data_IF_270979145053
#
_entry.id   IF_270979145053
#
_cell.length_a   1.000
_cell.length_b   1.000
_cell.length_c   1.000
_cell.angle_alpha   90.00
_cell.angle_beta   90.00
_cell.angle_gamma   90.00
#
_symmetry.space_group_name_H-M   'P 1'
#
loop_
_entity.id
_entity.type
_entity.pdbx_description
1 polymer ?
#
# COMPACT_ATOMS: atom_id res chain seq x y z
N UNK A 1 -25.65 3.48 -32.44
CA UNK A 1 -25.32 4.36 -31.61
C UNK A 1 -24.86 4.39 -30.16
N UNK A 2 -23.93 4.52 -29.72
CA UNK A 2 -23.65 4.23 -28.22
C UNK A 2 -24.40 5.19 -27.27
N UNK A 3 -25.69 5.50 -26.30
CA UNK A 3 -26.10 7.16 -25.56
C UNK A 3 -24.55 7.16 -24.76
N UNK A 4 -24.68 8.41 -24.58
CA UNK A 4 -23.91 9.20 -23.98
C UNK A 4 -23.70 8.91 -22.67
N UNK A 5 -24.78 8.33 -21.88
CA UNK A 5 -24.74 7.77 -20.47
C UNK A 5 -23.67 6.52 -20.35
N UNK A 6 -23.62 4.96 -21.54
CA UNK A 6 -22.77 4.25 -21.31
C UNK A 6 -21.80 4.59 -22.09
N UNK A 7 -21.20 5.97 -22.49
CA UNK A 7 -19.84 6.50 -22.97
C UNK A 7 -19.38 6.50 -21.20
N UNK A 8 -20.20 7.69 -20.40
CA UNK A 8 -19.87 8.17 -18.97
C UNK A 8 -19.43 7.58 -18.37
N UNK A 9 -20.39 6.22 -17.89
CA UNK A 9 -19.97 4.80 -16.96
C UNK A 9 -18.90 4.18 -17.41
N UNK A 10 -18.82 4.02 -18.65
CA UNK A 10 -17.27 3.06 -19.39
C UNK A 10 -15.96 4.21 -18.90
N UNK A 11 -16.04 5.48 -18.63
CA UNK A 11 -14.82 6.66 -18.71
C UNK A 11 -14.83 6.43 -17.02
N UNK A 12 -15.92 6.67 -16.41
CA UNK A 12 -15.88 6.07 -14.75
C UNK A 12 -14.66 5.11 -14.21
N UNK A 13 -15.54 3.76 -14.65
CA UNK A 13 -15.19 2.56 -14.86
C UNK A 13 -13.21 2.64 -14.97
N UNK A 14 -13.00 3.12 -15.81
CA UNK A 14 -11.52 3.08 -16.21
C UNK A 14 -10.68 3.77 -15.60
N UNK A 15 -11.04 5.10 -15.17
CA UNK A 15 -10.62 5.76 -13.73
C UNK A 15 -10.32 5.07 -12.78
N UNK A 16 -11.45 4.51 -11.73
CA UNK A 16 -11.40 3.93 -10.79
C UNK A 16 -10.51 2.62 -11.08
N UNK A 17 -9.96 1.94 -12.40
CA UNK A 17 -9.64 0.73 -12.51
C UNK A 17 -8.53 1.24 -12.37
N UNK A 18 -7.65 2.25 -13.35
CA UNK A 18 -6.60 3.03 -12.78
C UNK A 18 -5.96 3.48 -12.05
N UNK A 19 -6.81 3.91 -11.16
CA UNK A 19 -6.17 4.48 -9.65
C UNK A 19 -6.40 2.88 -8.26
N UNK A 20 -7.40 2.32 -8.60
CA UNK A 20 -6.77 0.74 -7.88
C UNK A 20 -5.52 0.32 -8.25
N UNK A 21 -5.32 -0.09 -9.94
CA UNK A 21 -3.95 -0.36 -10.07
C UNK A 21 -2.78 0.50 -9.84
N UNK A 22 -2.77 1.85 -9.78
CA UNK A 22 -1.62 2.73 -9.62
C UNK A 22 -1.75 2.60 -7.38
N UNK A 23 -2.45 2.27 -6.68
CA UNK A 23 -2.49 2.16 -4.92
C UNK A 23 -2.19 0.77 -5.12
N UNK A 24 -2.23 -0.29 -5.84
CA UNK A 24 -1.63 -1.16 -5.88
C UNK A 24 -0.36 -1.35 -6.26
N UNK A 25 0.55 -0.98 -6.94
CA UNK A 25 1.87 -0.72 -7.85
C UNK A 25 2.54 0.11 -6.67
N UNK A 26 2.00 1.32 -5.75
CA UNK A 26 2.23 1.98 -5.10
C UNK A 26 2.32 1.03 -3.47
N UNK A 27 1.82 -0.07 -3.50
CA UNK A 27 1.64 -0.90 -2.14
C UNK A 27 2.39 -2.07 -2.74
N UNK A 28 2.77 -2.60 -3.32
CA UNK A 28 3.88 -3.50 -3.66
C UNK A 28 5.47 -3.24 -3.29
N UNK A 29 5.79 -3.37 -2.13
CA UNK A 29 6.84 -3.00 -1.28
C UNK A 29 7.97 -3.82 -1.60
N UNK A 30 8.92 -3.09 -3.01
CA UNK A 30 10.27 -4.38 -3.45
C UNK A 30 10.93 -4.14 -3.03
N UNK A 31 11.28 -4.86 -1.54
CA UNK A 31 12.73 -4.84 -1.38
C UNK A 31 12.64 -5.99 -0.15
N UNK A 32 13.78 -6.25 0.63
CA UNK A 32 13.88 -7.40 1.76
C UNK A 32 13.33 -6.26 2.98
N UNK A 33 12.82 -7.00 4.31
CA UNK A 33 12.51 -6.36 4.95
C UNK A 33 13.54 -6.05 6.08
N UNK A 34 13.41 -5.25 6.95
CA UNK A 34 15.12 -4.79 7.81
C UNK A 34 14.62 -5.71 9.33
N UNK A 35 15.52 -6.28 9.47
CA UNK A 35 15.53 -7.08 10.75
C UNK A 35 15.52 -6.02 12.00
N UNK A 36 15.59 -4.92 12.29
CA UNK A 36 15.38 -4.13 13.28
C UNK A 36 14.40 -3.26 12.47
N UNK A 37 13.46 -2.25 13.62
CA UNK A 37 12.72 -0.94 13.70
C UNK A 37 13.60 0.12 13.34
N UNK A 38 13.51 1.11 12.41
CA UNK A 38 14.21 2.33 12.64
C UNK A 38 13.98 3.21 13.55
N UNK A 39 13.17 3.15 14.33
CA UNK A 39 12.48 4.24 14.92
C UNK A 39 12.64 3.86 16.16
N UNK A 40 12.69 2.53 16.68
CA UNK A 40 12.83 2.36 18.21
C UNK A 40 14.15 0.53 18.47
N UNK A 41 14.73 0.60 17.56
CA UNK A 41 15.48 -0.41 17.16
C UNK A 41 14.92 -1.64 17.68
N UNK A 42 14.05 -2.09 17.80
CA UNK A 42 13.77 -3.34 18.88
C UNK A 42 13.19 -4.11 16.84
N UNK A 43 13.44 -5.44 17.31
CA UNK A 43 13.17 -6.77 16.60
C UNK A 43 12.23 -7.04 15.79
N UNK A 44 11.94 -6.85 14.74
CA UNK A 44 11.02 -6.77 13.32
C UNK A 44 10.77 -8.64 13.71
N UNK A 45 9.37 -9.25 14.12
CA UNK A 45 8.93 -10.35 14.23
C UNK A 45 9.11 -11.03 12.88
N UNK A 46 9.71 -11.94 12.72
CA UNK A 46 9.20 -12.75 11.47
C UNK A 46 7.98 -12.67 10.35
N UNK A 47 7.13 -13.11 10.97
CA UNK A 47 6.12 -12.86 10.42
C UNK A 47 5.55 -11.44 9.99
N UNK A 48 6.39 -10.28 9.97
CA UNK A 48 6.08 -8.99 9.39
C UNK A 48 7.16 -9.06 8.33
N UNK A 49 8.36 -9.55 8.81
CA UNK A 49 9.55 -9.38 7.46
C UNK A 49 8.84 -10.48 6.39
N UNK A 50 8.33 -11.26 6.30
CA UNK A 50 7.71 -12.59 5.60
C UNK A 50 6.81 -11.70 4.33
N UNK A 51 6.38 -10.59 4.97
CA UNK A 51 5.43 -9.41 3.88
C UNK A 51 5.90 -8.69 3.04
N UNK A 52 7.87 -8.60 3.04
CA UNK A 52 8.08 -7.85 2.58
C UNK A 52 8.16 -6.26 2.42
N UNK A 53 9.41 -5.60 2.29
CA UNK A 53 9.50 -4.41 2.34
C UNK A 53 9.18 -3.73 3.83
N UNK A 54 9.38 -4.09 4.69
CA UNK A 54 9.15 -3.78 6.11
C UNK A 54 10.23 -3.28 6.91
N UNK A 55 9.88 -1.97 7.00
CA UNK A 55 10.78 -0.98 7.92
C UNK A 55 10.78 -0.82 9.66
N UNK A 56 9.22 -0.73 9.55
CA UNK A 56 8.89 -0.18 10.93
C UNK A 56 8.27 -1.69 12.06
N UNK A 57 8.43 -1.58 13.28
CA UNK A 57 7.58 -2.33 13.87
C UNK A 57 6.21 -2.04 14.07
N UNK A 58 5.13 -3.13 14.52
CA UNK A 58 3.84 -2.67 14.53
C UNK A 58 3.69 -1.60 15.22
N UNK A 59 4.11 -1.02 16.68
CA UNK A 59 3.29 0.59 17.48
C UNK A 59 3.67 1.31 16.97
N UNK A 60 5.12 1.68 15.85
CA UNK A 60 5.63 2.69 15.61
C UNK A 60 5.08 2.96 14.43
N UNK A 61 4.70 1.97 13.17
CA UNK A 61 3.86 1.66 11.98
C UNK A 61 2.02 2.24 12.38
N UNK A 62 2.13 1.68 13.38
CA UNK A 62 0.40 2.16 13.80
C UNK A 62 0.52 4.05 13.92
N UNK A 63 1.64 4.09 15.30
CA UNK A 63 1.78 5.86 15.29
C UNK A 63 1.99 6.82 13.98
N UNK A 64 2.80 5.73 13.40
CA UNK A 64 3.01 7.09 12.36
C UNK A 64 2.03 6.64 11.09
N UNK A 65 0.69 5.76 11.16
CA UNK A 65 -0.30 6.47 10.19
C UNK A 65 -1.45 7.09 10.71
N UNK A 66 -1.59 6.78 12.33
CA UNK A 66 -2.31 7.43 13.24
C UNK A 66 -2.11 9.03 13.36
N UNK A 67 -0.61 9.49 12.59
CA UNK A 67 -0.16 11.02 12.83
C UNK A 67 -0.10 12.17 11.78
N UNK A 68 -0.54 10.68 10.69
CA UNK A 68 -0.69 11.43 9.18
C UNK A 68 -2.22 11.67 8.88
#
# INVERSE_FOLDING_TARGET
MVCPLDRAGDLEQWLRDREIAAALAATRASGPSLTHCTDCDNEIPEARRALGGVTRCVPCQSLFERAR
#
